data_IF_566253470762
#
_entry.id   IF_566253470762
#
_cell.length_a   1.000
_cell.length_b   1.000
_cell.length_c   1.000
_cell.angle_alpha   90.00
_cell.angle_beta   90.00
_cell.angle_gamma   90.00
#
_symmetry.space_group_name_H-M   'P 1'
#
loop_
_entity.id
_entity.type
_entity.pdbx_description
1 polymer ?
#
# COMPACT_ATOMS: atom_id res chain seq x y z
N UNK A 1 -4.95 -53.78 -43.53
CA UNK A 1 -5.41 -52.55 -42.59
C UNK A 1 -5.47 -51.94 -41.19
N UNK A 2 -4.79 -52.96 -40.46
CA UNK A 2 -4.68 -52.69 -39.43
C UNK A 2 -3.30 -51.88 -38.62
N UNK A 3 -2.56 -52.12 -39.66
CA UNK A 3 -0.92 -51.45 -39.31
C UNK A 3 -0.92 -49.75 -40.12
N UNK A 4 -1.76 -49.35 -40.74
CA UNK A 4 -1.96 -48.66 -41.22
C UNK A 4 -2.70 -47.16 -39.89
N UNK A 5 -3.38 -47.83 -39.35
CA UNK A 5 -4.50 -47.27 -38.21
C UNK A 5 -3.57 -46.86 -37.09
N UNK A 6 -2.31 -47.68 -36.69
CA UNK A 6 -1.45 -47.74 -36.13
C UNK A 6 -0.60 -46.65 -36.13
N UNK A 7 0.00 -46.57 -37.21
CA UNK A 7 0.95 -44.93 -37.64
C UNK A 7 0.08 -43.68 -37.64
N UNK A 8 -0.89 -43.80 -38.10
CA UNK A 8 -1.96 -42.57 -38.03
C UNK A 8 -2.08 -41.95 -36.39
N UNK A 9 -2.21 -42.94 -35.35
CA UNK A 9 -2.37 -42.64 -34.19
C UNK A 9 -0.83 -42.65 -33.54
N UNK A 10 0.08 -42.94 -33.66
CA UNK A 10 1.65 -42.63 -33.13
C UNK A 10 1.78 -40.80 -33.92
N UNK A 11 1.32 -40.42 -34.95
CA UNK A 11 1.36 -39.15 -35.63
C UNK A 11 1.10 -38.03 -34.84
N UNK A 12 -0.32 -38.37 -34.10
CA UNK A 12 -1.31 -37.36 -33.65
C UNK A 12 -0.74 -37.56 -31.92
N UNK A 13 0.26 -38.14 -31.71
CA UNK A 13 0.52 -38.32 -30.46
C UNK A 13 1.66 -37.53 -30.27
N UNK A 14 2.59 -37.31 -31.63
CA UNK A 14 3.57 -36.35 -31.97
C UNK A 14 3.35 -34.96 -31.91
N UNK A 15 2.19 -34.56 -32.55
CA UNK A 15 1.46 -33.25 -32.72
C UNK A 15 1.03 -32.31 -31.44
N UNK A 16 1.27 -33.05 -30.48
CA UNK A 16 0.34 -32.65 -29.03
C UNK A 16 1.58 -32.43 -27.76
N UNK A 17 3.03 -32.53 -28.30
CA UNK A 17 4.01 -31.71 -27.13
C UNK A 17 4.75 -30.92 -27.85
N UNK A 18 4.09 -29.98 -29.08
CA UNK A 18 4.56 -28.69 -28.93
C UNK A 18 4.12 -27.60 -28.34
N UNK A 19 3.14 -28.30 -27.66
CA UNK A 19 2.71 -26.45 -26.81
C UNK A 19 2.85 -26.08 -26.08
N UNK A 20 4.45 -26.48 -25.01
CA UNK A 20 5.00 -25.86 -24.46
C UNK A 20 6.63 -25.11 -24.61
N UNK A 21 6.22 -23.90 -25.59
CA UNK A 21 7.17 -23.18 -25.98
C UNK A 21 7.37 -22.24 -25.44
N UNK A 22 8.17 -21.98 -24.68
CA UNK A 22 8.78 -20.78 -23.35
C UNK A 22 7.87 -19.33 -22.87
N UNK A 23 7.61 -20.06 -21.35
CA UNK A 23 7.08 -19.29 -20.43
C UNK A 23 8.18 -17.71 -20.20
N UNK A 24 9.51 -17.92 -21.11
CA UNK A 24 9.92 -17.18 -21.04
C UNK A 24 10.64 -15.75 -21.59
N UNK A 25 9.58 -15.70 -22.47
CA UNK A 25 9.70 -14.80 -23.65
C UNK A 25 8.35 -13.76 -23.50
N UNK A 26 7.60 -13.94 -23.01
CA UNK A 26 6.39 -13.02 -22.28
C UNK A 26 6.52 -12.37 -21.37
N UNK A 27 8.05 -11.62 -21.49
CA UNK A 27 8.01 -10.52 -20.72
C UNK A 27 7.23 -9.27 -20.34
N UNK A 28 6.31 -9.71 -19.36
CA UNK A 28 5.49 -8.73 -19.20
C UNK A 28 6.01 -7.65 -18.84
N UNK A 29 6.32 -6.49 -19.64
CA UNK A 29 6.68 -5.34 -19.63
C UNK A 29 5.71 -4.85 -18.71
N UNK A 30 5.27 -5.00 -17.15
CA UNK A 30 4.77 -3.92 -16.64
C UNK A 30 5.47 -2.81 -16.06
N UNK A 31 4.89 -1.64 -16.19
CA UNK A 31 5.60 -0.25 -16.08
C UNK A 31 5.62 -0.39 -14.31
N UNK A 32 6.58 0.01 -13.91
CA UNK A 32 6.73 -0.18 -12.16
C UNK A 32 5.93 1.39 -11.54
N UNK A 33 5.49 0.92 -10.50
CA UNK A 33 4.29 1.82 -9.95
C UNK A 33 4.75 1.52 -8.21
N UNK A 34 4.70 3.06 -7.80
CA UNK A 34 5.20 2.89 -6.39
C UNK A 34 3.50 3.08 -6.26
N UNK A 35 3.39 2.60 -4.58
CA UNK A 35 2.21 2.54 -4.18
C UNK A 35 1.99 2.16 -2.28
N UNK A 36 1.34 2.62 -1.67
CA UNK A 36 0.83 2.29 -0.69
C UNK A 36 -0.27 0.98 -0.70
N UNK A 37 0.32 -0.16 -0.51
CA UNK A 37 -0.67 -1.18 -0.09
C UNK A 37 -1.79 -0.83 1.03
N UNK A 38 -2.12 -0.23 1.87
CA UNK A 38 -2.93 -0.35 2.63
C UNK A 38 -3.12 1.51 2.87
N UNK A 39 -3.48 1.79 1.54
CA UNK A 39 -4.13 3.27 1.21
C UNK A 39 -5.13 2.92 1.54
N UNK A 40 -5.99 4.63 1.96
CA UNK A 40 -7.04 4.84 2.52
C UNK A 40 -6.88 5.45 3.92
N UNK A 41 -8.52 4.93 4.53
CA UNK A 41 -8.73 5.36 5.74
C UNK A 41 -8.46 4.49 6.90
N UNK A 42 -7.18 4.51 7.90
CA UNK A 42 -6.86 3.75 8.64
C UNK A 42 -7.16 4.13 10.27
N UNK A 43 -7.87 2.93 10.39
CA UNK A 43 -8.06 3.60 12.44
C UNK A 43 -7.00 3.08 12.76
N UNK A 44 -6.87 3.78 14.03
CA UNK A 44 -5.40 3.22 14.93
C UNK A 44 -6.18 3.19 16.25
N UNK A 45 -6.40 2.22 16.67
CA UNK A 45 -7.27 2.02 18.03
C UNK A 45 -6.06 1.89 19.06
N UNK A 46 -6.37 3.17 19.76
CA UNK A 46 -5.74 3.34 21.25
C UNK A 46 -6.35 2.84 22.68
N UNK A 47 -5.92 2.51 23.61
CA UNK A 47 -6.13 2.37 24.76
C UNK A 47 -6.39 4.18 25.41
N UNK A 48 -6.96 3.42 26.22
CA UNK A 48 -7.54 5.28 26.82
C UNK A 48 -6.71 5.81 27.89
N UNK A 49 -5.49 5.61 27.92
CA UNK A 49 -4.31 6.02 28.68
C UNK A 49 -2.84 6.38 27.32
N UNK A 50 -3.24 5.89 25.74
CA UNK A 50 -2.16 6.09 25.18
C UNK A 50 -1.73 7.86 24.90
N UNK A 51 -0.30 7.85 25.20
CA UNK A 51 -0.12 8.99 24.87
C UNK A 51 0.53 9.46 23.60
N UNK A 52 1.11 8.06 22.94
CA UNK A 52 2.02 7.94 21.64
C UNK A 52 1.39 6.56 21.02
N UNK A 53 1.47 6.53 19.69
CA UNK A 53 1.24 5.67 18.91
C UNK A 53 2.45 5.50 17.85
N UNK A 54 2.87 4.29 17.68
CA UNK A 54 3.83 3.95 16.85
C UNK A 54 3.16 3.42 15.45
N UNK A 55 3.25 3.93 14.25
CA UNK A 55 2.17 3.18 13.24
C UNK A 55 2.84 2.76 11.79
N UNK A 56 2.59 1.89 11.19
CA UNK A 56 3.11 1.39 9.94
C UNK A 56 2.75 1.69 8.52
N UNK A 57 3.69 2.47 7.82
CA UNK A 57 3.25 2.90 6.47
C UNK A 57 3.89 2.28 5.78
N UNK A 58 3.34 1.09 4.85
CA UNK A 58 4.01 0.51 4.12
C UNK A 58 4.34 0.92 2.71
N UNK A 59 5.26 1.02 2.10
CA UNK A 59 5.73 1.71 0.84
C UNK A 59 5.84 -0.19 -0.46
N UNK A 60 5.61 0.11 -1.43
CA UNK A 60 5.64 -1.05 -2.60
C UNK A 60 5.88 -0.65 -3.80
N UNK A 61 6.70 -1.24 -4.46
CA UNK A 61 7.07 -1.01 -5.78
C UNK A 61 6.74 -2.04 -6.56
N UNK A 62 5.49 -2.24 -7.65
CA UNK A 62 4.94 -2.97 -8.57
C UNK A 62 6.02 -3.20 -9.39
N UNK A 63 5.23 -4.08 -10.17
CA UNK A 63 5.98 -4.29 -12.31
C UNK A 63 7.05 -4.78 -11.87
N UNK A 64 7.69 -5.90 -13.03
CA UNK A 64 8.75 -6.84 -12.92
C UNK A 64 10.11 -6.10 -14.11
N UNK A 65 10.13 -4.74 -14.55
CA UNK A 65 11.19 -3.98 -14.97
C UNK A 65 12.68 -3.99 -13.79
N UNK A 66 13.46 -4.18 -14.33
CA UNK A 66 14.54 -4.15 -13.09
C UNK A 66 15.14 -2.50 -12.57
N UNK A 67 15.28 -2.10 -11.55
CA UNK A 67 15.82 -1.24 -11.48
C UNK A 67 15.61 -0.98 -9.99
N UNK A 68 15.45 0.22 -9.41
CA UNK A 68 15.45 0.96 -8.15
C UNK A 68 14.46 1.85 -8.19
N UNK A 69 13.33 2.40 -7.60
CA UNK A 69 12.57 3.16 -7.25
C UNK A 69 12.73 4.58 -5.83
N UNK A 70 13.02 5.43 -5.56
CA UNK A 70 13.13 6.22 -4.43
C UNK A 70 11.96 6.87 -4.57
N UNK A 71 11.08 6.72 -2.60
CA UNK A 71 10.13 7.12 -2.45
C UNK A 71 10.27 7.68 -0.92
N UNK A 72 9.52 8.92 -0.77
CA UNK A 72 9.01 9.51 0.65
C UNK A 72 7.43 9.21 0.98
N UNK A 73 7.27 9.93 2.14
CA UNK A 73 6.16 10.39 2.55
C UNK A 73 6.16 11.81 3.04
N UNK A 74 5.00 12.43 1.82
CA UNK A 74 4.45 14.13 3.18
C UNK A 74 3.25 13.78 3.30
N UNK A 75 2.39 15.05 4.11
CA UNK A 75 1.81 15.49 4.96
C UNK A 75 0.45 15.76 2.93
N UNK A 76 -0.23 15.60 3.20
CA UNK A 76 -1.32 15.77 2.27
C UNK A 76 -2.79 16.03 2.36
N UNK A 77 -2.78 17.52 2.66
CA UNK A 77 -4.14 18.10 3.43
C UNK A 77 -5.08 18.57 2.29
N UNK A 78 -4.47 18.33 0.74
CA UNK A 78 -5.35 18.94 -0.29
C UNK A 78 -6.60 17.36 -0.61
N UNK A 79 -5.32 16.03 -0.01
CA UNK A 79 -5.76 14.64 -0.32
C UNK A 79 -7.15 14.24 0.71
N UNK A 80 -6.53 15.15 1.75
CA UNK A 80 -7.99 15.08 3.02
C UNK A 80 -9.45 15.89 3.08
N UNK A 81 -8.86 16.95 2.34
CA UNK A 81 -10.11 18.03 1.66
C UNK A 81 -11.39 17.01 0.74
N UNK A 82 -10.29 16.82 -0.06
CA UNK A 82 -11.01 15.93 -1.22
C UNK A 82 -11.85 14.52 -0.04
N UNK A 83 -11.37 13.95 0.27
CA UNK A 83 -11.74 12.68 1.18
C UNK A 83 -13.26 13.09 2.16
N UNK A 84 -13.01 14.05 2.52
CA UNK A 84 -13.87 15.16 3.69
C UNK A 84 -15.10 15.52 2.55
N UNK A 85 -14.68 15.96 1.38
CA UNK A 85 -15.86 16.17 0.74
C UNK A 85 -16.67 14.93 -0.27
N UNK A 86 -15.94 13.74 -0.45
CA UNK A 86 -16.35 12.93 -1.43
C UNK A 86 -17.62 11.84 0.17
N UNK A 87 -17.12 11.91 1.08
CA UNK A 87 -17.48 11.23 2.34
C UNK A 87 -17.71 11.84 3.34
N UNK A 88 -18.08 13.50 2.84
CA UNK A 88 -19.11 13.94 3.78
C UNK A 88 -18.51 14.07 5.11
N UNK A 89 -17.11 13.51 5.83
CA UNK A 89 -16.94 14.27 7.10
C UNK A 89 -16.16 15.33 7.20
N UNK A 90 -15.69 15.67 8.65
CA UNK A 90 -15.16 16.83 8.43
C UNK A 90 -13.82 16.66 9.44
N UNK A 91 -12.96 15.64 8.71
CA UNK A 91 -11.82 15.49 9.51
C UNK A 91 -10.88 16.77 9.68
N UNK A 92 -10.00 16.48 10.30
CA UNK A 92 -9.00 18.17 10.18
C UNK A 92 -7.10 17.22 10.79
N UNK A 93 -6.83 17.79 9.43
CA UNK A 93 -5.51 17.95 9.38
C UNK A 93 -4.76 17.73 10.67
N UNK A 94 -3.94 16.72 11.22
CA UNK A 94 -3.09 16.69 12.54
C UNK A 94 -2.04 17.55 12.12
N UNK A 95 -2.13 18.76 13.45
CA UNK A 95 -1.14 19.71 13.68
C UNK A 95 0.29 18.80 13.56
N UNK A 96 1.55 19.63 13.23
CA UNK A 96 2.96 19.41 12.93
C UNK A 96 3.74 18.57 13.80
N UNK A 97 2.99 19.40 15.09
CA UNK A 97 3.88 19.05 16.53
C UNK A 97 3.58 17.57 17.09
N UNK A 98 2.27 16.71 16.79
CA UNK A 98 1.74 15.83 16.52
C UNK A 98 2.15 14.24 16.32
N UNK A 99 3.22 14.90 15.48
CA UNK A 99 3.85 13.56 14.64
C UNK A 99 5.07 13.55 14.49
N UNK A 100 5.76 12.53 14.06
CA UNK A 100 7.31 12.54 13.72
C UNK A 100 7.33 11.40 12.00
N UNK A 101 8.06 12.23 10.91
CA UNK A 101 8.17 11.55 9.59
C UNK A 101 9.40 11.18 9.20
N UNK A 102 9.29 10.09 8.92
CA UNK A 102 11.43 9.63 8.70
C UNK A 102 11.64 10.30 7.55
N UNK A 103 12.90 11.13 7.88
CA UNK A 103 13.23 11.92 6.65
C UNK A 103 14.06 12.06 5.55
N UNK A 104 14.47 10.81 5.42
CA UNK A 104 15.22 9.49 4.85
C UNK A 104 14.20 9.44 3.78
N UNK A 105 14.25 9.16 2.39
CA UNK A 105 13.88 8.58 1.44
C UNK A 105 14.20 6.74 1.51
N UNK A 106 13.09 6.10 1.20
CA UNK A 106 13.09 4.40 1.19
C UNK A 106 13.69 3.86 -0.45
N UNK A 107 14.50 3.16 -0.74
CA UNK A 107 14.92 2.63 -1.62
C UNK A 107 13.94 1.20 -1.84
N UNK A 108 12.96 1.16 -3.25
CA UNK A 108 12.34 -0.12 -3.36
C UNK A 108 13.17 -0.58 -4.48
N UNK A 109 13.71 -1.31 -3.67
CA UNK A 109 14.21 -3.06 -5.48
C UNK A 109 13.08 -3.66 -6.17
N UNK A 110 13.18 -4.27 -7.35
CA UNK A 110 12.69 -5.24 -7.74
C UNK A 110 12.19 -6.86 -7.42
N UNK A 111 12.03 -7.00 -5.79
CA UNK A 111 12.41 -7.52 -4.84
C UNK A 111 11.10 -8.23 -4.80
N UNK A 112 10.10 -7.15 -4.57
CA UNK A 112 8.78 -7.57 -4.70
C UNK A 112 8.01 -7.53 -3.08
N UNK A 113 8.91 -7.14 -2.33
CA UNK A 113 9.17 -6.50 -0.91
C UNK A 113 8.43 -5.32 -0.50
N UNK A 114 7.41 -5.27 -0.08
CA UNK A 114 7.19 -3.80 0.78
C UNK A 114 8.10 -3.42 1.67
N UNK A 115 8.37 -2.17 1.43
CA UNK A 115 9.40 -1.53 2.52
C UNK A 115 8.24 -0.99 3.50
N UNK A 116 8.63 -1.06 5.08
CA UNK A 116 8.06 -0.16 6.12
C UNK A 116 8.76 1.09 6.36
N UNK A 117 7.93 1.89 6.83
CA UNK A 117 8.03 3.42 7.20
C UNK A 117 7.35 3.57 8.56
N UNK A 118 7.82 3.72 9.62
CA UNK A 118 7.47 3.92 10.76
C UNK A 118 7.25 5.51 11.08
N UNK A 119 6.22 5.70 11.56
CA UNK A 119 5.04 7.18 11.64
C UNK A 119 4.90 7.22 13.50
N UNK A 120 5.87 7.91 13.98
CA UNK A 120 5.36 7.82 15.93
C UNK A 120 4.50 9.17 15.40
N UNK A 121 2.92 9.25 16.35
CA UNK A 121 2.45 10.03 16.49
C UNK A 121 2.07 10.55 18.33
N UNK A 122 2.07 11.33 18.51
CA UNK A 122 1.49 12.03 19.92
C UNK A 122 -0.01 12.61 19.78
N UNK A 123 -0.37 11.27 20.72
CA UNK A 123 -1.72 11.04 20.55
C UNK A 123 -2.55 11.47 21.68
N UNK A 124 -2.21 12.52 22.37
CA UNK A 124 -2.27 12.82 24.01
C UNK A 124 -3.44 13.70 24.07
N UNK A 125 -3.83 14.58 23.14
CA UNK A 125 -4.73 15.41 22.33
C UNK A 125 -5.67 14.50 21.61
N UNK A 126 -5.84 13.39 21.30
CA UNK A 126 -6.32 12.80 20.83
C UNK A 126 -7.68 12.54 21.76
N UNK A 127 -8.36 12.86 22.11
CA UNK A 127 -9.73 12.63 23.01
C UNK A 127 -10.91 11.91 22.40
N UNK A 128 -11.73 11.53 23.03
CA UNK A 128 -13.31 10.59 22.80
C UNK A 128 -13.52 11.82 21.47
N UNK A 129 -13.67 11.71 20.15
CA UNK A 129 -14.48 12.71 19.31
C UNK A 129 -13.57 13.50 18.89
N UNK A 130 -12.07 13.45 19.10
CA UNK A 130 -11.14 14.39 17.94
C UNK A 130 -11.15 13.55 16.88
N UNK A 131 -11.11 14.64 16.09
CA UNK A 131 -11.16 14.58 14.03
C UNK A 131 -9.76 14.68 13.69
N UNK A 132 -8.85 14.62 14.49
CA UNK A 132 -7.59 14.52 14.01
C UNK A 132 -7.20 13.61 13.10
N UNK A 133 -6.69 14.02 12.07
CA UNK A 133 -6.70 12.89 10.25
C UNK A 133 -4.71 12.89 10.72
N UNK A 134 -4.01 11.96 9.95
CA UNK A 134 -2.61 12.15 9.64
C UNK A 134 -2.65 12.18 8.27
N UNK A 135 -3.06 12.66 7.26
CA UNK A 135 -2.79 12.26 5.73
C UNK A 135 -1.59 12.46 5.14
N UNK A 136 -1.67 11.48 4.61
CA UNK A 136 0.13 11.16 4.13
C UNK A 136 -0.29 10.21 2.44
N UNK A 137 0.44 11.10 1.78
CA UNK A 137 0.78 10.69 0.43
C UNK A 137 2.22 10.11 -0.03
N UNK A 138 2.59 8.95 -0.78
CA UNK A 138 3.80 8.99 -1.03
C UNK A 138 4.35 9.51 -2.71
N UNK A 139 5.34 10.08 -2.96
CA UNK A 139 6.06 10.32 -3.71
C UNK A 139 7.31 9.73 -4.49
N UNK A 140 7.53 9.64 -5.44
CA UNK A 140 8.43 9.28 -6.58
C UNK A 140 9.16 10.02 -7.38
N UNK A 141 10.39 10.03 -7.30
CA UNK A 141 10.79 11.35 -8.50
C UNK A 141 11.11 10.47 -9.97
N UNK A 142 11.40 9.35 -9.62
CA UNK A 142 11.55 8.17 -10.64
C UNK A 142 10.91 7.42 -10.93
N UNK A 143 9.63 7.10 -10.60
CA UNK A 143 8.88 6.17 -10.66
C UNK A 143 7.51 6.61 -10.59
N UNK A 144 6.77 5.96 -11.88
CA UNK A 144 5.11 6.87 -11.58
C UNK A 144 4.18 6.10 -10.28
N UNK A 145 3.63 6.66 -9.14
CA UNK A 145 2.99 6.85 -8.57
C UNK A 145 1.44 6.56 -8.58
N UNK A 146 0.78 5.18 -8.03
CA UNK A 146 -0.41 4.56 -8.54
C UNK A 146 -1.61 5.57 -7.68
N UNK A 147 -2.29 6.47 -8.73
CA UNK A 147 -3.30 7.41 -8.36
C UNK A 147 -4.33 6.80 -7.09
N UNK A 148 -4.81 5.64 -7.74
CA UNK A 148 -5.76 5.17 -6.14
C UNK A 148 -5.25 4.31 -5.21
N UNK A 149 -3.83 4.45 -4.58
CA UNK A 149 -2.83 3.61 -3.77
C UNK A 149 -2.37 4.47 -3.47
N UNK A 150 -1.92 6.38 -3.74
CA UNK A 150 -0.90 7.34 -3.30
C UNK A 150 -1.17 7.65 -1.84
N UNK A 151 -2.36 7.30 -1.07
CA UNK A 151 -2.76 8.00 0.21
C UNK A 151 -2.96 6.93 1.31
N UNK A 152 -2.58 7.44 2.49
CA UNK A 152 -3.08 6.94 3.73
C UNK A 152 -3.91 7.94 4.74
N UNK A 153 -4.57 8.09 5.11
CA UNK A 153 -5.21 8.34 6.16
C UNK A 153 -5.20 7.74 7.85
N UNK A 154 -4.38 8.13 8.58
CA UNK A 154 -4.02 7.54 9.77
C UNK A 154 -5.41 8.39 10.64
N UNK A 155 -5.95 7.59 11.52
CA UNK A 155 -6.68 8.28 12.27
C UNK A 155 -7.24 7.54 13.33
N UNK A 156 -5.96 8.33 14.88
CA UNK A 156 -6.41 7.78 15.87
C UNK A 156 -7.90 7.43 16.36
N UNK A 157 -7.85 6.65 17.11
CA UNK A 157 -9.82 6.15 17.86
C UNK A 157 -8.87 5.58 19.02
N UNK A 158 -9.89 6.57 20.06
CA UNK A 158 -9.30 5.74 21.50
C UNK A 158 -10.74 4.77 21.49
N UNK A 159 -10.22 3.80 22.20
CA UNK A 159 -11.32 2.65 22.74
C UNK A 159 -12.26 3.41 23.72
N UNK A 160 -13.52 3.16 23.62
CA UNK A 160 -14.28 3.46 24.93
C UNK A 160 -14.43 1.98 25.67
N UNK A 161 -13.32 1.95 26.65
CA UNK A 161 -13.68 0.64 27.38
C UNK A 161 -14.89 1.12 28.68
N UNK A 162 -15.76 0.25 28.20
CA UNK A 162 -17.00 0.28 28.96
C UNK A 162 -16.16 -0.14 30.35
N UNK A 163 -16.01 0.65 31.48
CA UNK A 163 -15.60 0.14 32.56
C UNK A 163 -16.82 0.05 33.73
N UNK A 164 -18.12 -0.11 33.16
CA UNK A 164 -18.90 -0.71 34.16
C UNK A 164 -19.58 -1.66 33.61
N UNK A 165 -18.74 -2.75 33.24
CA UNK A 165 -19.37 -4.17 33.70
C UNK A 165 -19.18 -4.93 34.35
N UNK A 166 -19.39 -4.67 35.73
CA UNK A 166 -19.15 -5.48 36.74
C UNK A 166 -20.91 -6.22 37.23
#
# INVERSE_FOLDING_TARGET
MKKIIFLAIAALAAAGFAGCTNSDEVGYDIEPKVLLPNSGLQKIILTASATDADCEVWIYRSGYRDGVSTASLHVDTEALDAYNQIFGTAYIAMPEEYYELPDAPVRLGNDGRPHKMEIRLDVSESGAGSLYVLPLSVDSPDTPVSESCATVLLFPVRSVTDENAE
#
